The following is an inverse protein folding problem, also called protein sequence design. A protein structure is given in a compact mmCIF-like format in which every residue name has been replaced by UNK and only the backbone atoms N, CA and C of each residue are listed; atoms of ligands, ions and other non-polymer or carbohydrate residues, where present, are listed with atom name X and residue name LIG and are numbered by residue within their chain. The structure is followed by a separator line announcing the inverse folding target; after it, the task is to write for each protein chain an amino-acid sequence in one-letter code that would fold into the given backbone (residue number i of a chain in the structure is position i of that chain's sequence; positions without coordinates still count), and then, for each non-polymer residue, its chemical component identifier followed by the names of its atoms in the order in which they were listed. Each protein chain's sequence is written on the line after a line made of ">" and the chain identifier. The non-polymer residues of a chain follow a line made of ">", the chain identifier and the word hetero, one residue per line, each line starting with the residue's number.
data_IF_727824707521
#
_entry.id   IF_727824707521
#
_cell.length_a   1.000
_cell.length_b   1.000
_cell.length_c   1.000
_cell.angle_alpha   90.00
_cell.angle_beta   90.00
_cell.angle_gamma   90.00
#
_symmetry.space_group_name_H-M   'P 1'
#
loop_
_entity.id
_entity.type
_entity.pdbx_description
1 polymer ?
#
# COMPACT_ATOMS: atom_id res chain seq x y z
N UNK A 1 0.26 4.92 -18.05
CA UNK A 1 0.03 6.05 -16.49
C UNK A 1 1.72 6.26 -16.38
N UNK A 2 2.59 5.31 -17.36
CA UNK A 2 3.79 5.78 -16.46
C UNK A 2 4.48 5.80 -18.16
N UNK A 3 4.14 6.03 -19.72
CA UNK A 3 4.50 6.50 -20.93
C UNK A 3 4.28 7.81 -21.25
N UNK A 4 3.11 8.40 -20.50
CA UNK A 4 3.20 9.90 -20.45
C UNK A 4 4.31 10.59 -19.87
N UNK A 5 4.44 10.66 -19.35
CA UNK A 5 5.69 11.09 -17.87
C UNK A 5 6.97 11.26 -18.37
N UNK A 6 7.38 9.59 -19.71
CA UNK A 6 8.65 9.37 -19.79
C UNK A 6 8.91 9.87 -21.31
N UNK A 7 7.77 9.71 -22.01
CA UNK A 7 7.59 10.73 -23.06
C UNK A 7 7.66 12.25 -23.11
N UNK A 8 7.32 13.03 -21.95
CA UNK A 8 7.62 14.22 -21.50
C UNK A 8 9.42 14.24 -21.09
N UNK A 9 9.90 13.72 -20.67
CA UNK A 9 11.25 13.39 -20.45
C UNK A 9 12.11 13.16 -22.05
N UNK A 10 11.46 12.99 -23.01
CA UNK A 10 12.31 12.29 -24.11
C UNK A 10 12.52 10.88 -24.40
N UNK A 11 11.64 9.80 -23.84
CA UNK A 11 11.03 8.40 -24.41
C UNK A 11 10.51 8.13 -25.34
N UNK A 12 10.75 7.12 -26.20
CA UNK A 12 9.81 6.95 -27.17
C UNK A 12 9.38 5.62 -26.96
N UNK A 13 7.93 5.14 -27.25
CA UNK A 13 7.44 3.70 -26.90
C UNK A 13 7.00 3.42 -28.52
N UNK A 14 7.17 2.12 -28.80
CA UNK A 14 6.53 1.48 -29.52
C UNK A 14 5.85 0.06 -29.41
N UNK A 15 4.95 -0.54 -29.60
CA UNK A 15 3.92 0.50 -31.16
C UNK A 15 3.53 1.88 -30.68
N UNK A 16 3.56 3.16 -31.21
CA UNK A 16 2.91 4.57 -30.39
C UNK A 16 1.67 4.95 -30.52
N UNK A 17 0.87 3.71 -31.16
CA UNK A 17 -0.99 3.72 -31.22
C UNK A 17 -1.17 2.63 -29.84
N UNK A 18 -0.32 1.58 -29.18
CA UNK A 18 -0.54 1.32 -28.37
C UNK A 18 0.09 1.36 -26.94
N UNK A 19 -0.90 1.60 -26.09
CA UNK A 19 0.20 1.60 -24.37
C UNK A 19 0.03 0.65 -23.25
N UNK A 20 -0.16 -0.55 -23.99
CA UNK A 20 -0.40 -1.83 -23.04
C UNK A 20 0.68 -2.59 -24.01
N UNK A 21 1.25 -3.66 -22.89
CA UNK A 21 2.24 -4.73 -23.29
C UNK A 21 2.11 -5.71 -24.28
N UNK A 22 3.09 -6.60 -25.18
CA UNK A 22 4.28 -5.86 -24.92
C UNK A 22 4.77 -4.39 -25.84
N UNK A 23 4.86 -4.01 -25.71
CA UNK A 23 6.35 -2.41 -25.56
C UNK A 23 7.60 -2.68 -26.06
N UNK A 24 8.40 -1.50 -26.90
CA UNK A 24 9.35 -1.48 -26.54
C UNK A 24 9.28 0.13 -25.87
N UNK A 25 10.53 0.35 -25.77
CA UNK A 25 11.02 1.65 -25.00
C UNK A 25 12.64 2.05 -25.38
N UNK A 26 12.63 3.08 -26.51
CA UNK A 26 13.78 4.09 -26.60
C UNK A 26 14.22 5.37 -25.45
N UNK A 27 14.99 4.75 -24.95
CA UNK A 27 15.34 5.91 -24.05
C UNK A 27 16.16 7.40 -24.70
N UNK A 28 16.74 7.80 -24.27
CA UNK A 28 17.22 9.14 -24.70
C UNK A 28 18.18 9.98 -23.90
N UNK A 29 19.34 10.38 -24.87
CA UNK A 29 20.42 10.99 -24.24
C UNK A 29 20.53 12.28 -24.08
N UNK A 30 19.13 12.95 -24.57
CA UNK A 30 19.47 14.47 -23.62
C UNK A 30 17.79 14.27 -23.36
N UNK A 31 17.85 14.28 -21.63
CA UNK A 31 16.44 13.90 -20.89
C UNK A 31 15.98 15.18 -20.48
N UNK A 32 14.81 16.09 -20.67
CA UNK A 32 14.26 17.14 -20.12
C UNK A 32 13.72 16.99 -18.57
N UNK A 33 14.18 18.04 -18.13
CA UNK A 33 13.51 18.10 -16.63
C UNK A 33 11.93 18.55 -17.02
N UNK A 34 11.31 18.22 -16.32
CA UNK A 34 9.34 18.22 -16.37
C UNK A 34 9.09 18.62 -14.44
N UNK A 35 8.00 19.85 -15.02
CA UNK A 35 6.51 20.07 -13.93
C UNK A 35 5.62 18.60 -14.24
N UNK A 36 5.41 17.95 -13.16
CA UNK A 36 4.39 17.27 -13.38
C UNK A 36 3.56 17.42 -11.87
N UNK A 37 2.17 16.98 -12.25
CA UNK A 37 1.06 16.84 -11.07
C UNK A 37 0.68 15.78 -10.81
N UNK A 38 1.17 15.27 -9.85
CA UNK A 38 0.62 13.75 -9.33
C UNK A 38 -1.16 13.98 -8.59
N UNK A 39 -1.98 13.32 -9.08
CA UNK A 39 -3.34 13.64 -8.36
C UNK A 39 -3.55 12.08 -8.17
N UNK A 40 -3.48 11.43 -8.41
CA UNK A 40 -3.35 9.89 -7.65
C UNK A 40 -2.90 9.42 -6.50
N UNK A 41 -2.30 10.17 -6.40
CA UNK A 41 -1.23 9.33 -5.34
C UNK A 41 -0.66 8.00 -5.38
N UNK A 42 0.49 8.28 -6.47
CA UNK A 42 0.81 7.00 -6.43
C UNK A 42 2.64 7.10 -6.83
N UNK A 43 3.07 6.39 -5.83
CA UNK A 43 4.13 6.38 -5.25
C UNK A 43 5.39 6.14 -6.74
N UNK A 44 4.46 4.70 -7.56
CA UNK A 44 5.09 4.38 -8.32
C UNK A 44 5.11 5.11 -9.88
N UNK A 45 4.37 6.35 -10.03
CA UNK A 45 4.33 7.22 -11.13
C UNK A 45 5.98 8.24 -10.37
N UNK A 46 5.43 8.80 -9.11
CA UNK A 46 6.82 9.53 -8.30
C UNK A 46 7.87 8.86 -8.24
N UNK A 47 8.16 7.64 -8.45
CA UNK A 47 9.12 7.21 -8.06
C UNK A 47 9.94 6.83 -9.36
N UNK A 48 9.36 6.96 -10.58
CA UNK A 48 9.82 6.72 -11.97
C UNK A 48 9.99 8.13 -12.47
N UNK A 49 9.53 9.08 -12.14
CA UNK A 49 10.08 10.52 -12.48
C UNK A 49 11.01 11.07 -11.74
N UNK A 50 10.98 10.49 -10.47
CA UNK A 50 12.37 11.06 -9.87
C UNK A 50 13.60 10.46 -9.93
N UNK A 51 13.46 8.73 -10.39
CA UNK A 51 14.48 8.05 -10.69
C UNK A 51 14.87 8.57 -12.39
N UNK A 52 14.28 8.90 -13.05
CA UNK A 52 14.50 9.43 -14.67
C UNK A 52 15.10 11.03 -13.98
N UNK A 53 14.61 11.63 -12.85
CA UNK A 53 15.48 12.92 -12.91
C UNK A 53 16.75 13.06 -12.45
N UNK A 54 17.20 12.17 -12.09
CA UNK A 54 19.00 11.71 -11.30
C UNK A 54 19.63 11.68 -12.79
N UNK A 55 19.36 11.48 -13.89
CA UNK A 55 20.05 11.85 -15.13
C UNK A 55 20.38 12.73 -15.78
N UNK A 56 18.98 13.80 -15.28
CA UNK A 56 18.45 14.84 -16.22
C UNK A 56 19.38 15.84 -15.73
N UNK A 57 19.89 16.81 -16.89
CA UNK A 57 19.88 18.23 -16.55
C UNK A 57 18.98 18.99 -15.82
N UNK A 58 19.16 19.80 -15.17
CA UNK A 58 18.17 20.87 -14.46
C UNK A 58 17.70 20.61 -13.19
N UNK A 59 16.34 20.81 -13.59
CA UNK A 59 15.48 20.61 -11.99
C UNK A 59 14.37 20.01 -12.39
N UNK A 60 13.95 18.61 -11.67
CA UNK A 60 12.49 18.36 -12.00
C UNK A 60 11.88 18.32 -10.95
N UNK A 61 10.27 18.84 -10.78
CA UNK A 61 9.44 18.84 -9.90
C UNK A 61 8.24 18.21 -10.02
N UNK A 62 8.06 17.50 -8.78
CA UNK A 62 6.80 16.77 -8.91
C UNK A 62 5.66 17.57 -7.23
N UNK A 63 4.34 17.71 -7.96
CA UNK A 63 3.38 18.40 -7.18
C UNK A 63 2.82 17.46 -6.59
N UNK A 64 3.00 16.75 -5.38
CA UNK A 64 1.95 15.87 -5.10
C UNK A 64 0.37 15.85 -4.35
N UNK A 65 -0.54 15.99 -5.25
CA UNK A 65 -1.73 16.32 -4.62
C UNK A 65 -2.13 15.75 -3.32
N UNK A 66 -1.88 14.08 -3.66
CA UNK A 66 -2.41 13.14 -2.73
C UNK A 66 -1.26 12.43 -2.19
N UNK A 67 -0.48 12.49 -0.60
CA UNK A 67 -0.20 12.46 0.09
C UNK A 67 0.11 10.41 -0.23
N UNK A 68 1.58 10.27 -0.82
CA UNK A 68 1.59 8.70 -1.57
C UNK A 68 3.46 8.17 -0.78
N UNK A 69 3.42 6.92 -0.36
CA UNK A 69 4.57 6.43 -0.36
C UNK A 69 5.65 7.13 -0.09
N UNK A 70 6.89 7.37 0.90
CA UNK A 70 7.90 8.39 0.49
C UNK A 70 9.42 7.83 0.55
N UNK A 71 8.86 6.57 0.17
CA UNK A 71 10.63 6.00 0.64
C UNK A 71 11.71 5.97 -0.88
N UNK A 72 11.53 6.33 -1.67
CA UNK A 72 12.20 7.12 -2.78
C UNK A 72 12.58 8.61 -2.10
N UNK A 73 12.23 8.96 -1.68
CA UNK A 73 12.56 10.14 -1.54
C UNK A 73 13.54 10.21 -0.07
N UNK A 74 13.41 9.26 0.61
CA UNK A 74 14.46 8.70 1.60
C UNK A 74 15.49 8.21 1.46
N UNK A 75 14.85 7.28 0.13
CA UNK A 75 16.60 6.68 -0.27
C UNK A 75 17.63 7.29 -0.91
N UNK A 76 16.94 8.20 -1.81
CA UNK A 76 16.73 9.12 -3.11
C UNK A 76 18.25 10.93 -2.16
N UNK A 77 17.92 10.97 -1.05
CA UNK A 77 18.50 11.35 0.64
C UNK A 77 19.31 11.07 1.20
N UNK A 78 19.16 9.48 1.23
CA UNK A 78 20.37 9.10 1.59
C UNK A 78 21.76 8.73 0.99
N UNK A 79 21.35 8.54 -0.43
CA UNK A 79 22.86 8.57 -1.02
C UNK A 79 23.00 10.07 -1.92
N UNK A 80 22.80 11.08 -1.13
CA UNK A 80 23.19 12.13 -1.74
C UNK A 80 22.82 12.96 -2.70
N UNK A 81 21.62 12.43 -3.22
CA UNK A 81 20.77 13.42 -3.94
C UNK A 81 20.34 14.82 -4.04
N UNK A 82 20.15 15.50 -4.48
CA UNK A 82 19.75 16.71 -4.44
C UNK A 82 18.39 16.84 -4.76
N UNK A 83 17.53 16.21 -3.35
CA UNK A 83 16.40 16.57 -3.53
C UNK A 83 15.57 17.70 -2.24
N UNK A 84 14.58 18.01 -2.45
CA UNK A 84 14.11 18.66 -1.87
C UNK A 84 12.75 18.36 -1.62
N UNK A 85 11.89 18.05 -0.58
CA UNK A 85 10.40 18.06 -0.14
C UNK A 85 9.86 19.20 0.64
N UNK A 86 9.03 20.11 -0.08
CA UNK A 86 8.59 20.75 0.51
C UNK A 86 6.55 20.74 0.73
N UNK A 87 6.31 20.67 2.28
CA UNK A 87 4.83 20.39 2.39
C UNK A 87 4.12 21.82 1.88
N UNK A 88 2.76 21.66 1.55
CA UNK A 88 2.29 22.50 0.81
C UNK A 88 0.89 21.96 1.93
N UNK A 89 -0.05 23.26 1.49
CA UNK A 89 -1.68 23.18 2.34
C UNK A 89 -2.55 21.70 2.10
N UNK A 90 -2.15 21.15 0.73
CA UNK A 90 -2.50 19.73 0.27
C UNK A 90 -1.48 19.47 -0.32
N UNK A 91 -0.92 18.33 0.00
CA UNK A 91 0.21 17.42 -0.81
C UNK A 91 1.98 18.29 -0.34
N UNK A 92 2.35 17.77 -1.05
CA UNK A 92 4.02 17.95 -1.14
C UNK A 92 4.48 18.73 -2.42
N UNK A 93 5.26 19.73 -2.86
CA UNK A 93 6.22 19.96 -3.71
C UNK A 93 7.34 19.36 -3.11
N UNK A 94 7.80 18.27 -4.44
CA UNK A 94 9.19 17.70 -4.46
C UNK A 94 10.33 18.06 -5.57
N UNK A 95 11.35 18.52 -5.44
CA UNK A 95 12.06 19.10 -6.44
C UNK A 95 13.37 18.22 -6.38
N UNK A 96 13.85 17.90 -7.58
CA UNK A 96 15.18 17.02 -7.66
C UNK A 96 16.09 18.02 -8.97
N UNK A 97 17.20 18.15 -8.33
CA UNK A 97 18.05 18.73 -9.29
C UNK A 97 19.00 17.24 -9.78
N UNK A 98 18.82 17.00 -10.89
CA UNK A 98 19.63 15.82 -11.79
C UNK A 98 20.92 15.64 -11.77
N UNK A 99 21.87 14.99 -12.13
CA UNK A 99 23.58 14.86 -12.43
C UNK A 99 24.42 15.08 -10.92
N UNK A 100 23.66 15.13 -9.94
CA UNK A 100 24.53 14.87 -8.98
C UNK A 100 25.38 13.96 -9.01
N UNK A 101 26.43 13.26 -8.61
CA UNK A 101 27.60 12.37 -7.92
C UNK A 101 26.55 11.51 -6.52
N UNK A 102 26.56 10.67 -6.49
CA UNK A 102 25.53 10.19 -5.72
C UNK A 102 26.59 8.78 -4.93
N UNK A 103 26.40 8.42 -3.92
CA UNK A 103 27.24 7.75 -2.93
C UNK A 103 26.64 6.30 -2.99
N UNK A 104 27.46 4.91 -3.39
CA UNK A 104 26.71 4.12 -2.23
C UNK A 104 26.72 3.65 -1.08
N UNK A 105 26.35 2.79 -0.54
CA UNK A 105 26.09 2.52 0.87
C UNK A 105 25.25 1.46 1.27
N UNK A 106 25.47 0.69 2.53
CA UNK A 106 25.27 -0.37 2.81
C UNK A 106 23.82 0.17 3.46
N UNK A 107 22.61 -1.15 2.94
CA UNK A 107 21.08 -1.03 2.79
C UNK A 107 20.36 -2.63 3.34
N UNK A 108 19.75 -2.32 4.72
CA UNK A 108 18.93 -3.10 5.40
C UNK A 108 17.92 -3.14 5.20
N UNK A 109 16.91 -4.05 4.16
CA UNK A 109 15.68 -3.47 4.31
C UNK A 109 14.81 -4.56 5.45
N UNK A 110 13.76 -3.66 5.85
CA UNK A 110 13.19 -3.98 7.08
C UNK A 110 12.18 -4.58 6.10
N UNK A 111 11.16 -5.42 7.33
CA UNK A 111 10.31 -6.23 7.56
C UNK A 111 9.12 -5.09 6.59
N UNK A 112 8.51 -5.82 5.46
CA UNK A 112 7.30 -5.08 5.28
C UNK A 112 5.64 -5.50 6.40
N UNK A 113 5.11 -4.44 6.22
CA UNK A 113 4.28 -3.86 6.94
C UNK A 113 2.99 -4.76 6.37
N UNK A 114 2.73 -5.06 5.16
CA UNK A 114 1.37 -5.12 4.50
C UNK A 114 1.59 -6.78 4.77
N UNK A 115 2.95 -7.71 4.84
CA UNK A 115 3.19 -8.82 4.85
C UNK A 115 3.00 -9.18 6.52
N UNK A 116 2.96 -8.56 7.27
CA UNK A 116 3.19 -8.40 9.18
C UNK A 116 1.76 -8.25 8.85
N UNK A 117 0.64 -7.31 8.31
CA UNK A 117 -1.01 -7.33 8.01
C UNK A 117 -1.83 -8.56 8.54
N UNK A 118 -1.10 -9.80 7.90
CA UNK A 118 -1.79 -11.47 8.24
C UNK A 118 -1.54 -11.94 9.52
N UNK A 119 -0.13 -11.57 9.80
CA UNK A 119 0.43 -12.10 11.09
C UNK A 119 -0.17 -10.89 12.34
N UNK A 120 -0.45 -10.38 11.82
CA UNK A 120 -1.07 -9.25 12.35
C UNK A 120 -2.59 -9.61 12.93
N UNK A 121 -3.53 -9.79 11.89
CA UNK A 121 -5.01 -10.44 11.86
C UNK A 121 -5.11 -11.82 12.53
N UNK A 122 -4.19 -12.87 12.03
CA UNK A 122 -4.24 -14.15 12.72
C UNK A 122 -4.39 -13.94 14.38
N UNK A 123 -3.29 -12.86 14.92
CA UNK A 123 -3.08 -13.34 16.60
C UNK A 123 -4.03 -12.11 16.70
N UNK A 124 -4.53 -11.15 16.36
CA UNK A 124 -6.08 -10.45 16.89
C UNK A 124 -7.18 -11.64 17.04
N UNK A 125 -7.23 -12.52 16.10
CA UNK A 125 -8.27 -13.19 15.93
C UNK A 125 -8.36 -14.32 16.27
N UNK A 126 -7.23 -15.07 17.19
CA UNK A 126 -6.80 -16.18 17.51
C UNK A 126 -6.59 -16.15 19.30
N UNK A 127 -7.90 -16.58 20.05
CA UNK A 127 -8.11 -16.02 21.36
C UNK A 127 -6.55 -16.43 22.07
N UNK A 128 -6.03 -15.91 22.59
CA UNK A 128 -5.16 -15.91 24.23
C UNK A 128 -3.28 -15.59 23.30
N UNK A 129 -3.63 -15.15 22.29
CA UNK A 129 -2.52 -15.79 21.46
C UNK A 129 -1.84 -13.96 21.22
N UNK A 130 -0.11 -14.30 21.76
CA UNK A 130 0.44 -13.01 21.35
C UNK A 130 1.60 -13.40 20.46
N UNK A 131 1.89 -12.35 19.69
CA UNK A 131 3.08 -12.34 18.75
C UNK A 131 3.51 -10.94 19.21
N UNK A 132 4.94 -11.26 18.60
CA UNK A 132 6.23 -10.13 18.41
C UNK A 132 6.64 -10.33 16.87
N UNK A 133 6.32 -9.11 15.70
CA UNK A 133 6.91 -8.88 14.78
C UNK A 133 8.00 -8.01 14.76
N UNK A 134 8.94 -8.67 14.43
CA UNK A 134 10.44 -7.60 14.75
C UNK A 134 10.83 -6.72 13.43
N UNK A 135 11.96 -6.09 13.64
CA UNK A 135 11.98 -4.93 12.50
C UNK A 135 11.31 -4.66 11.36
N UNK A 136 9.86 -4.59 11.49
CA UNK A 136 8.96 -3.80 10.48
C UNK A 136 8.99 -2.51 10.45
N UNK A 137 8.86 -2.16 9.15
CA UNK A 137 9.11 -0.73 8.83
C UNK A 137 7.83 -0.01 9.22
N UNK A 138 8.25 0.97 9.81
CA UNK A 138 7.06 2.03 10.70
C UNK A 138 6.82 2.86 10.12
N UNK A 139 7.03 3.32 8.75
CA UNK A 139 6.89 4.22 7.66
C UNK A 139 5.47 4.84 7.94
N UNK A 140 5.20 6.09 8.64
CA UNK A 140 3.51 5.99 8.59
C UNK A 140 2.81 6.58 7.45
N UNK A 141 3.20 6.29 6.34
CA UNK A 141 3.10 6.23 4.58
C UNK A 141 2.20 4.78 4.81
N UNK A 142 2.87 3.78 5.08
CA UNK A 142 2.89 2.38 5.53
C UNK A 142 1.71 1.60 6.57
N UNK A 143 1.60 2.24 7.73
CA UNK A 143 1.11 2.06 8.90
C UNK A 143 0.20 2.16 9.02
N UNK A 144 -0.52 2.93 8.49
CA UNK A 144 -1.88 3.36 8.92
C UNK A 144 -3.61 2.91 8.85
N UNK A 145 -2.82 1.18 8.51
CA UNK A 145 -4.26 0.64 8.79
C UNK A 145 -3.68 -0.19 10.45
N UNK A 146 -2.64 0.10 11.00
CA UNK A 146 -2.71 -0.08 12.47
C UNK A 146 -3.21 0.96 13.20
N UNK A 147 -3.21 2.08 12.79
CA UNK A 147 -4.31 3.35 13.41
C UNK A 147 -5.63 3.08 13.58
N UNK A 148 -6.25 2.06 12.43
CA UNK A 148 -7.59 2.12 12.37
C UNK A 148 -8.10 0.72 13.07
N UNK A 149 -6.78 -0.39 13.54
CA UNK A 149 -7.26 -1.14 13.93
C UNK A 149 -6.89 -0.94 15.63
N UNK A 150 -5.99 -0.36 16.08
CA UNK A 150 -6.23 0.59 17.74
C UNK A 150 -7.27 1.68 17.79
N UNK A 151 -7.80 1.97 16.76
CA UNK A 151 -9.24 2.59 16.47
C UNK A 151 -10.10 2.30 17.03
N UNK A 152 -10.16 0.49 16.77
CA UNK A 152 -11.43 -0.51 16.71
C UNK A 152 -11.33 -1.40 18.34
N UNK A 153 -10.40 -0.99 19.21
CA UNK A 153 -9.92 -1.82 20.17
C UNK A 153 -8.92 -3.41 19.71
N UNK A 154 -8.16 -2.80 19.04
CA UNK A 154 -7.10 -3.74 19.00
C UNK A 154 -5.88 -4.00 20.00
N UNK A 155 -5.42 -4.54 20.52
CA UNK A 155 -4.36 -4.60 21.50
C UNK A 155 -2.85 -4.29 20.72
N UNK A 156 -2.40 -3.54 19.68
CA UNK A 156 -1.40 -3.84 19.31
C UNK A 156 -0.40 -2.48 20.18
N UNK A 157 0.52 -2.67 20.25
CA UNK A 157 2.13 -2.12 20.53
C UNK A 157 3.45 -1.53 19.38
N UNK A 158 3.74 -0.49 19.33
CA UNK A 158 4.98 -0.38 18.49
C UNK A 158 5.87 -0.19 19.21
N UNK A 159 6.84 -0.87 19.54
CA UNK A 159 8.33 -0.69 20.27
C UNK A 159 9.44 -0.63 19.77
N UNK A 160 10.66 -0.24 20.46
CA UNK A 160 11.40 -0.34 19.81
C UNK A 160 11.96 0.15 18.79
N UNK A 161 11.07 1.54 18.20
CA UNK A 161 11.36 2.20 17.22
C UNK A 161 13.07 3.17 16.72
N UNK A 162 13.67 2.64 15.90
CA UNK A 162 15.34 3.44 15.70
C UNK A 162 14.70 3.53 13.84
N UNK A 163 15.74 4.68 13.93
CA UNK A 163 16.16 4.55 12.52
C UNK A 163 16.97 3.48 11.34
N UNK A 164 16.75 2.97 10.24
CA UNK A 164 17.70 2.54 9.86
C UNK A 164 17.26 2.49 8.28
N UNK A 165 18.79 2.68 7.69
CA UNK A 165 18.68 3.40 6.18
C UNK A 165 18.11 4.59 6.03
N UNK A 166 17.59 5.40 6.55
CA UNK A 166 16.57 6.41 6.58
C UNK A 166 14.96 5.94 6.98
N UNK A 167 14.99 4.92 7.15
CA UNK A 167 13.51 4.21 7.32
C UNK A 167 13.13 4.23 8.65
N UNK A 168 12.38 4.68 9.31
CA UNK A 168 11.93 4.19 10.77
C UNK A 168 11.48 2.96 10.55
N UNK A 169 12.09 1.85 11.45
CA UNK A 169 11.87 0.69 12.09
C UNK A 169 11.22 -0.13 13.45
N UNK A 170 11.09 -0.73 13.24
CA UNK A 170 10.48 -1.46 15.17
C UNK A 170 10.17 -2.44 15.23
N UNK A 171 9.16 -2.82 16.50
CA UNK A 171 8.81 -4.18 16.61
C UNK A 171 7.37 -3.81 16.93
N UNK A 172 7.08 -4.68 16.39
CA UNK A 172 4.81 -4.84 16.62
C UNK A 172 5.08 -5.95 17.49
N UNK A 173 4.10 -5.35 18.68
CA UNK A 173 3.95 -6.80 19.40
C UNK A 173 2.26 -6.16 19.62
N UNK A 174 1.49 -7.84 19.32
CA UNK A 174 0.19 -7.62 19.28
C UNK A 174 -0.47 -8.43 20.11
N UNK A 175 -1.30 -8.94 20.69
CA UNK A 175 -1.66 -9.52 21.11
C UNK A 175 -3.75 -9.56 21.16
N UNK A 176 -4.36 -11.59 20.87
CA UNK A 176 -5.48 -11.28 21.07
C UNK A 176 -6.84 -10.50 21.66
N UNK A 177 -7.80 -10.21 20.41
CA UNK A 177 -8.34 -8.93 21.06
C UNK A 177 -9.66 -8.70 20.64
N UNK A 178 -10.64 -8.50 21.22
CA UNK A 178 -11.73 -8.56 20.87
C UNK A 178 -12.34 -6.66 20.28
N UNK A 179 -12.10 -7.06 18.75
CA UNK A 179 -12.14 -5.71 18.29
C UNK A 179 -13.77 -5.26 17.65
N UNK A 180 -14.01 -3.71 17.88
CA UNK A 180 -15.13 -3.50 16.95
C UNK A 180 -15.41 -3.70 15.80
N UNK A 181 -16.15 -3.01 15.40
CA UNK A 181 -16.99 -2.99 13.50
C UNK A 181 -16.02 -1.74 12.86
N UNK A 182 -15.55 -1.89 11.88
CA UNK A 182 -14.56 -0.87 11.24
C UNK A 182 -15.57 -0.56 10.00
N UNK A 183 -15.28 1.09 10.00
CA UNK A 183 -15.78 2.15 9.72
C UNK A 183 -15.27 2.80 9.05
N UNK A 184 -14.51 2.93 7.79
CA UNK A 184 -13.38 3.84 6.76
C UNK A 184 -14.07 4.25 5.68
N UNK A 185 -13.84 5.53 5.21
CA UNK A 185 -13.96 5.87 4.02
C UNK A 185 -13.16 7.41 3.71
N UNK A 186 -12.03 7.77 4.76
CA UNK A 186 -11.19 8.54 4.21
C UNK A 186 -9.84 7.74 4.67
N UNK A 187 -9.05 8.36 3.85
CA UNK A 187 -7.37 8.50 3.29
C UNK A 187 -7.26 6.58 3.06
N UNK A 188 -7.93 6.06 2.36
CA UNK A 188 -7.91 5.05 1.95
C UNK A 188 -6.81 4.49 1.16
N UNK A 189 -5.66 5.29 0.58
CA UNK A 189 -5.00 5.09 -0.56
C UNK A 189 -3.59 4.64 0.53
N UNK A 190 -3.78 5.15 1.80
CA UNK A 190 -2.59 4.97 3.07
C UNK A 190 -2.73 3.32 3.36
N UNK A 191 -3.66 3.08 3.22
CA UNK A 191 -4.13 1.36 3.69
C UNK A 191 -5.18 0.32 2.30
N UNK A 192 -4.66 0.69 1.12
CA UNK A 192 -5.80 0.33 0.12
C UNK A 192 -5.54 -1.24 -0.37
N UNK A 193 -3.90 -1.69 0.34
CA UNK A 193 -3.33 -2.92 0.19
C UNK A 193 -3.77 -3.34 1.05
N UNK A 194 -4.16 -3.36 2.49
CA UNK A 194 -4.27 -4.65 3.59
C UNK A 194 -5.81 -3.98 3.78
N UNK A 195 -6.64 -3.56 2.67
CA UNK A 195 -8.26 -3.86 2.67
C UNK A 195 -8.44 -5.27 2.89
N UNK A 196 -8.22 -6.92 2.18
CA UNK A 196 -8.27 -7.80 1.70
C UNK A 196 -8.22 -8.77 2.90
N UNK A 197 -7.34 -8.00 4.06
CA UNK A 197 -6.86 -8.82 5.39
C UNK A 197 -8.21 -7.70 6.25
N UNK A 198 -8.13 -6.43 6.41
CA UNK A 198 -8.90 -6.04 6.83
C UNK A 198 -11.00 -6.49 6.79
N UNK A 199 -11.10 -6.75 5.62
CA UNK A 199 -12.30 -7.61 5.62
C UNK A 199 -12.65 -8.92 6.51
N UNK A 200 -11.47 -9.53 6.64
CA UNK A 200 -11.72 -10.60 7.14
C UNK A 200 -11.34 -10.61 8.31
N UNK A 201 -10.98 -9.58 8.74
CA UNK A 201 -10.89 -9.21 10.79
C UNK A 201 -12.43 -8.56 10.55
N UNK A 202 -13.04 -7.72 9.81
CA UNK A 202 -13.90 -7.65 9.77
C UNK A 202 -15.33 -8.75 9.57
N UNK A 203 -14.82 -9.23 9.01
CA UNK A 203 -15.93 -10.71 8.68
C UNK A 203 -16.22 -11.54 10.51
N UNK A 204 -15.02 -11.69 10.93
CA UNK A 204 -14.90 -12.31 12.01
C UNK A 204 -14.86 -11.17 13.59
N UNK A 205 -15.83 -10.18 13.02
CA UNK A 205 -16.17 -9.06 14.47
C UNK A 205 -17.32 -9.18 14.30
N UNK A 206 -18.06 -9.47 15.35
CA UNK A 206 -19.21 -8.99 15.38
C UNK A 206 -20.27 -7.82 14.87
N UNK A 207 -20.94 -7.60 14.39
CA UNK A 207 -21.47 -6.06 14.02
C UNK A 207 -21.14 -5.95 12.51
N UNK A 208 -21.45 -4.56 12.00
CA UNK A 208 -21.61 -3.91 10.97
C UNK A 208 -20.17 -3.47 10.17
N UNK A 209 -19.70 -4.02 9.94
CA UNK A 209 -18.40 -2.96 8.92
C UNK A 209 -18.68 -2.43 7.68
N UNK A 210 -18.30 -0.97 7.68
CA UNK A 210 -18.43 -0.06 6.48
C UNK A 210 -17.61 0.12 6.28
N UNK A 211 -17.01 -0.24 4.52
CA UNK A 211 -16.00 0.41 3.63
C UNK A 211 -16.52 1.06 2.49
N UNK A 212 -16.34 2.38 2.94
CA UNK A 212 -16.48 3.22 1.56
C UNK A 212 -15.31 3.73 0.90
N UNK A 213 -15.65 4.41 -0.87
CA UNK A 213 -14.35 4.71 -1.26
C UNK A 213 -13.01 3.97 -1.51
N UNK A 214 -13.53 2.47 -2.05
CA UNK A 214 -12.19 1.38 -2.29
C UNK A 214 -12.76 1.23 -3.21
N UNK A 215 -13.16 1.81 -4.56
CA UNK A 215 -13.50 1.81 -5.60
C UNK A 215 -11.96 1.07 -6.34
N UNK A 216 -10.78 1.79 -6.42
CA UNK A 216 -9.38 1.21 -6.85
C UNK A 216 -8.83 -0.05 -6.40
N UNK A 217 -9.35 -0.60 -5.74
CA UNK A 217 -9.39 -2.62 -5.47
C UNK A 217 -9.69 -3.05 -6.84
N UNK A 218 -10.05 -2.44 -7.96
CA UNK A 218 -10.90 -3.06 -9.06
C UNK A 218 -9.12 -3.21 -9.85
N UNK A 219 -8.22 -2.06 -9.95
CA UNK A 219 -7.55 -1.99 -10.40
C UNK A 219 -6.32 -2.83 -9.93
N UNK A 220 -6.01 -3.33 -9.30
CA UNK A 220 -5.08 -4.14 -8.52
C UNK A 220 -4.26 -5.22 -9.30
N UNK A 221 -3.71 -6.35 -8.95
CA UNK A 221 -3.33 -7.67 -9.30
C UNK A 221 -4.53 -8.22 -9.84
N UNK A 222 -5.28 -8.13 -9.19
CA UNK A 222 -6.96 -8.93 -9.08
C UNK A 222 -7.79 -7.81 -9.19
N UNK A 223 -9.28 -8.33 -9.11
CA UNK A 223 -10.17 -7.50 -8.65
C UNK A 223 -10.32 -7.50 -7.57
N UNK A 224 -9.88 -7.38 -6.49
CA UNK A 224 -9.58 -7.66 -4.97
C UNK A 224 -11.03 -7.20 -4.38
N UNK A 225 -11.90 -5.81 -4.60
CA UNK A 225 -13.18 -5.55 -4.08
C UNK A 225 -14.10 -7.43 -4.26
N UNK A 226 -14.48 -7.78 -5.32
CA UNK A 226 -15.17 -9.03 -6.14
C UNK A 226 -14.56 -10.14 -5.35
N UNK A 227 -13.07 -10.47 -5.74
CA UNK A 227 -12.51 -11.67 -5.03
C UNK A 227 -12.53 -11.60 -3.51
N UNK A 228 -12.36 -10.49 -2.77
CA UNK A 228 -12.68 -10.59 -1.68
C UNK A 228 -14.16 -11.11 -0.94
N UNK A 229 -15.33 -10.39 -1.98
CA UNK A 229 -16.64 -10.65 -1.37
C UNK A 229 -16.80 -12.09 -1.84
N UNK A 230 -16.57 -12.75 -2.74
CA UNK A 230 -16.26 -14.10 -3.01
C UNK A 230 -16.43 -15.26 -2.15
N UNK A 231 -14.95 -15.22 -1.91
CA UNK A 231 -13.88 -15.69 -0.24
C UNK A 231 -15.29 -15.16 0.97
N UNK A 232 -15.99 -14.37 1.48
CA UNK A 232 -16.26 -14.22 2.73
C UNK A 232 -17.95 -14.61 2.30
N UNK A 233 -18.47 -14.57 1.00
CA UNK A 233 -19.60 -15.08 0.84
C UNK A 233 -19.48 -16.82 0.64
N UNK A 234 -18.59 -17.58 0.47
CA UNK A 234 -18.10 -18.77 0.28
C UNK A 234 -18.26 -19.34 2.08
N UNK A 235 -17.49 -18.60 2.58
CA UNK A 235 -17.85 -18.86 4.37
C UNK A 235 -18.50 -18.52 5.07
N UNK A 236 -19.99 -18.82 4.76
CA UNK A 236 -21.13 -17.94 5.07
C UNK A 236 -21.65 -16.80 5.41
N UNK A 237 -20.52 -15.28 5.14
CA UNK A 237 -20.19 -14.10 5.48
C UNK A 237 -21.08 -13.15 4.71
N UNK A 238 -22.61 -12.52 5.39
CA UNK A 238 -23.34 -12.01 4.75
C UNK A 238 -22.16 -10.50 4.21
N UNK A 239 -22.04 -10.30 2.80
CA UNK A 239 -21.58 -9.01 2.79
C UNK A 239 -22.59 -8.58 1.33
N UNK A 240 -22.20 -6.80 1.70
CA UNK A 240 -22.84 -5.81 0.28
C UNK A 240 -22.13 -4.95 -0.57
N UNK A 241 -22.16 -4.91 -1.55
CA UNK A 241 -20.92 -4.36 -2.80
C UNK A 241 -21.48 -3.72 -3.46
N UNK A 242 -21.03 -2.26 -3.37
CA UNK A 242 -21.40 -1.42 -4.68
C UNK A 242 -19.98 -1.27 -5.48
N UNK A 243 -20.30 -0.04 -6.54
CA UNK A 243 -19.33 0.19 -7.30
C UNK A 243 -17.85 1.03 -6.57
N UNK A 244 -17.68 1.09 -5.00
CA UNK A 244 -16.58 1.43 -4.91
C UNK A 244 -16.94 0.94 -2.91
N UNK A 245 -17.85 0.50 -2.45
CA UNK A 245 -17.99 0.26 -1.25
C UNK A 245 -18.18 -1.12 -0.97
N UNK A 246 -18.34 -1.96 0.12
CA UNK A 246 -18.19 -2.88 0.51
C UNK A 246 -18.86 -2.85 2.21
N UNK A 247 -20.03 -3.95 2.48
CA UNK A 247 -20.63 -3.95 4.16
C UNK A 247 -20.55 -5.06 4.39
N UNK A 248 -20.04 -5.48 5.21
CA UNK A 248 -19.61 -6.95 5.94
C UNK A 248 -20.77 -6.93 7.41
N UNK A 249 -21.67 -8.09 7.37
CA UNK A 249 -22.39 -8.43 8.51
C UNK A 249 -21.34 -9.41 8.89
N UNK A 250 -20.33 -8.82 10.22
CA UNK A 250 -19.56 -9.89 10.52
C UNK A 250 -20.15 -10.63 12.22
N UNK A 251 -19.37 -11.95 12.15
CA UNK A 251 -20.37 -12.91 12.98
C UNK A 251 -19.16 -12.88 14.05
N UNK A 252 -19.13 -13.81 14.91
CA UNK A 252 -18.30 -13.99 16.08
C UNK A 252 -17.07 -15.43 15.73
N UNK A 253 -17.94 -16.15 15.07
CA UNK A 253 -16.99 -17.49 14.88
C UNK A 253 -17.81 -18.47 13.52
N UNK A 254 -17.30 -18.70 12.25
CA UNK A 254 -17.87 -19.22 11.30
C UNK A 254 -18.07 -21.04 12.04
N UNK A 255 -19.02 -21.16 11.16
CA UNK A 255 -20.07 -22.74 11.60
C UNK A 255 -19.31 -23.29 10.65
N UNK A 256 -18.02 -23.97 10.82
CA UNK A 256 -17.08 -24.66 9.88
C UNK A 256 -18.25 -25.91 9.62
N UNK A 257 -19.18 -26.07 8.88
CA UNK A 257 -19.74 -27.41 8.53
C UNK A 257 -18.59 -28.03 8.02
N UNK A 258 -17.72 -28.84 8.01
CA UNK A 258 -16.84 -29.43 7.28
C UNK A 258 -16.95 -28.96 5.54
N UNK A 259 -16.67 -28.02 5.12
CA UNK A 259 -16.91 -27.78 3.66
C UNK A 259 -15.72 -26.91 2.99
N UNK A 260 -14.99 -27.76 2.64
CA UNK A 260 -13.87 -27.43 1.48
C UNK A 260 -14.71 -26.17 0.83
N UNK A 261 -13.62 -25.04 1.21
CA UNK A 261 -13.93 -23.55 -0.06
C UNK A 261 -12.56 -23.88 -0.78
N UNK A 262 -13.05 -23.73 -2.00
CA UNK A 262 -12.21 -23.54 -3.13
C UNK A 262 -11.84 -21.63 -3.71
N UNK A 263 -10.88 -21.85 -3.44
CA UNK A 263 -10.44 -20.16 -3.83
C UNK A 263 -9.84 -20.07 -4.72
N UNK A 264 -9.95 -19.05 -5.55
CA UNK A 264 -9.55 -18.98 -6.98
C UNK A 264 -8.78 -17.63 -6.92
N UNK A 265 -7.35 -17.63 -6.51
CA UNK A 265 -6.63 -16.37 -6.47
C UNK A 265 -6.10 -15.86 -7.29
N UNK A 266 -6.25 -16.01 -8.25
CA UNK A 266 -5.64 -15.47 -9.51
C UNK A 266 -4.69 -14.66 -9.80
N UNK A 267 -3.84 -15.70 -8.90
CA UNK A 267 -2.01 -15.04 -9.00
C UNK A 267 -1.98 -14.19 -7.78
N UNK A 268 -3.30 -13.48 -6.95
CA UNK A 268 -3.38 -12.71 -6.40
C UNK A 268 -2.64 -12.72 -4.66
N UNK A 269 -1.54 -12.85 -4.11
CA UNK A 269 -0.94 -12.94 -2.92
C UNK A 269 -1.59 -12.69 -1.86
N UNK A 270 -2.07 -11.22 -2.02
CA UNK A 270 -3.30 -10.56 -0.83
C UNK A 270 -4.73 -11.72 -0.89
N UNK A 271 -5.04 -11.79 -1.62
CA UNK A 271 -6.35 -13.00 -1.84
C UNK A 271 -6.12 -13.98 -1.03
N UNK A 272 -4.93 -15.01 -1.37
CA UNK A 272 -4.08 -15.85 -1.04
C UNK A 272 -4.13 -15.92 0.52
N UNK A 273 -3.32 -14.99 0.78
CA UNK A 273 -3.32 -14.50 2.33
C UNK A 273 -4.50 -14.36 3.17
N UNK A 274 -5.54 -13.69 2.81
CA UNK A 274 -6.71 -13.18 3.38
C UNK A 274 -6.92 -14.64 3.64
N UNK A 275 -7.60 -15.04 2.79
CA UNK A 275 -8.35 -16.43 2.13
C UNK A 275 -7.68 -17.81 3.77
N UNK A 276 -6.08 -17.71 4.38
CA UNK A 276 -6.17 -18.42 4.88
C UNK A 276 -5.83 -18.16 6.01
N UNK A 277 -6.61 -16.80 6.09
CA UNK A 277 -7.08 -16.40 8.02
C UNK A 277 -8.20 -16.77 8.24
N UNK A 278 -9.30 -16.69 7.23
CA UNK A 278 -10.28 -16.57 6.96
C UNK A 278 -10.74 -17.64 7.63
#
# INVERSE_FOLDING_TARGET
>A
RVTEPLEKIGAFFYPRNKKTLPLTIEGTSMPLAQKHIENRGSSQIKGLILMSALSTPGITTIEEKKISRNHTELLLKKINANIKVKKLEKGNLISLKGQKNLYGFDYTISSDPSSAAFLIALTLLTPGSKSIIHNVLCNDTRIFFLKILKKVNANIKINNLRKVSGELVGSITIFSSKVKPIIVSKDIGKFIDELPILFVIAALTKGVSRFNNIGDLKHKESNRLLESKKILVQAGIKCKTTKGSMIIYGIDKIETQNKLILVKTKGDHRICMSSTIL
#
